data_IF_576650659665
#
_entry.id   IF_576650659665
#
_cell.length_a   1.000
_cell.length_b   1.000
_cell.length_c   1.000
_cell.angle_alpha   90.00
_cell.angle_beta   90.00
_cell.angle_gamma   90.00
#
_symmetry.space_group_name_H-M   'P 1'
#
loop_
_entity.id
_entity.type
_entity.pdbx_description
1 polymer ?
#
# COMPACT_ATOMS: atom_id res chain seq x y z
N UNK A 1 -22.63 5.74 -6.23
CA UNK A 1 -21.50 6.79 -6.88
C UNK A 1 -21.63 8.38 -7.31
N UNK A 2 -21.52 9.33 -6.49
CA UNK A 2 -21.72 10.81 -6.86
C UNK A 2 -21.13 11.08 -8.19
N UNK A 3 -21.32 12.46 -8.45
CA UNK A 3 -20.00 12.66 -9.47
C UNK A 3 -19.20 13.10 -8.59
N UNK A 4 -19.12 14.49 -7.48
CA UNK A 4 -18.05 14.53 -6.28
C UNK A 4 -17.39 13.49 -5.89
N UNK A 5 -17.82 12.19 -5.77
CA UNK A 5 -17.04 11.20 -5.56
C UNK A 5 -16.04 10.22 -6.12
N UNK A 6 -16.87 10.84 -7.66
CA UNK A 6 -15.81 9.91 -9.19
C UNK A 6 -14.63 10.79 -9.26
N UNK A 7 -14.84 12.07 -9.13
CA UNK A 7 -14.21 13.69 -9.16
C UNK A 7 -12.84 13.35 -8.27
N UNK A 8 -13.38 12.70 -6.99
CA UNK A 8 -12.11 12.89 -5.67
C UNK A 8 -11.61 11.56 -5.89
N UNK A 9 -12.17 10.11 -6.31
CA UNK A 9 -11.30 9.12 -6.40
C UNK A 9 -10.42 9.31 -7.68
N UNK A 10 -10.42 10.07 -9.42
CA UNK A 10 -9.79 10.65 -10.26
C UNK A 10 -8.80 11.27 -10.09
N UNK A 11 -8.80 12.53 -8.87
CA UNK A 11 -8.21 13.43 -8.48
C UNK A 11 -7.17 12.40 -7.88
N UNK A 12 -7.38 11.41 -7.00
CA UNK A 12 -6.24 10.53 -6.22
C UNK A 12 -5.58 9.58 -7.07
N UNK A 13 -6.75 9.39 -7.86
CA UNK A 13 -5.31 8.85 -9.04
C UNK A 13 -4.46 8.93 -9.84
N UNK A 14 -4.68 10.20 -9.93
CA UNK A 14 -3.70 11.57 -10.50
C UNK A 14 -2.56 11.19 -9.96
N UNK A 15 -2.82 12.12 -8.30
CA UNK A 15 -1.99 12.24 -7.07
C UNK A 15 -0.47 10.78 -7.17
N UNK A 16 -1.40 9.52 -6.91
CA UNK A 16 -0.76 7.99 -7.14
C UNK A 16 0.34 8.12 -8.24
N UNK A 17 -0.36 8.36 -9.43
CA UNK A 17 0.68 8.36 -10.82
C UNK A 17 2.18 9.57 -10.87
N UNK A 18 1.65 10.49 -9.96
CA UNK A 18 2.53 11.73 -9.94
C UNK A 18 3.55 11.30 -8.77
N UNK A 19 2.86 10.82 -7.70
CA UNK A 19 3.89 9.69 -6.70
C UNK A 19 5.15 8.87 -6.94
N UNK A 20 4.76 8.22 -8.29
CA UNK A 20 5.37 6.80 -8.42
C UNK A 20 6.91 7.13 -8.64
N UNK A 21 7.75 6.41 -8.29
CA UNK A 21 9.30 6.58 -7.92
C UNK A 21 9.68 8.03 -7.19
N UNK A 22 8.99 8.31 -6.26
CA UNK A 22 9.21 9.29 -5.15
C UNK A 22 9.18 8.84 -3.85
N UNK A 23 10.37 9.19 -3.37
CA UNK A 23 10.67 8.74 -2.07
C UNK A 23 10.51 9.52 -0.95
N UNK A 24 9.74 11.17 -1.37
CA UNK A 24 8.93 11.87 -0.27
C UNK A 24 7.64 12.20 -1.27
N UNK A 25 6.70 12.81 0.06
CA UNK A 25 5.22 13.28 -0.65
C UNK A 25 5.75 14.52 -0.98
N UNK A 26 6.04 14.99 -1.97
CA UNK A 26 6.64 16.20 -2.36
C UNK A 26 5.20 16.77 -2.94
N UNK A 27 4.28 15.91 -3.52
CA UNK A 27 2.90 16.36 -4.05
C UNK A 27 2.00 17.64 -3.27
N UNK A 28 1.69 18.79 -4.33
CA UNK A 28 0.90 19.57 -3.39
C UNK A 28 -0.64 19.93 -4.70
N UNK A 29 -1.29 20.38 -3.71
CA UNK A 29 -2.83 20.66 -4.86
C UNK A 29 -2.48 21.32 -6.27
N UNK A 30 -1.38 22.37 -6.27
CA UNK A 30 -1.33 23.08 -7.60
C UNK A 30 -0.86 21.92 -8.26
N UNK A 31 0.42 20.85 -8.19
CA UNK A 31 1.11 19.75 -8.72
C UNK A 31 -0.22 19.32 -9.66
N UNK A 32 -1.30 18.94 -8.76
CA UNK A 32 -2.61 18.15 -9.61
C UNK A 32 -3.57 18.79 -10.60
N UNK A 33 -3.77 20.11 -10.47
CA UNK A 33 -4.52 21.56 -11.10
C UNK A 33 -3.81 20.68 -12.42
N UNK A 34 -2.15 21.15 -12.50
CA UNK A 34 -1.83 20.81 -13.76
C UNK A 34 -1.71 19.26 -13.93
N UNK A 35 -1.50 18.21 -13.41
CA UNK A 35 -1.70 17.08 -13.72
C UNK A 35 -2.81 16.64 -14.05
N UNK A 36 -4.42 17.12 -13.44
CA UNK A 36 -5.15 16.73 -13.66
C UNK A 36 -6.41 17.31 -14.98
N UNK A 37 -5.96 18.43 -15.24
CA UNK A 37 -6.64 19.43 -16.59
C UNK A 37 -7.73 19.76 -15.59
N UNK A 38 -8.18 19.82 -14.32
CA UNK A 38 -9.33 20.29 -13.33
C UNK A 38 -8.72 21.47 -12.93
N UNK A 39 -9.52 22.74 -12.87
CA UNK A 39 -9.89 23.64 -12.54
C UNK A 39 -9.10 23.82 -10.75
N UNK A 40 -8.61 24.94 -10.57
CA UNK A 40 -8.29 25.27 -9.49
C UNK A 40 -8.84 25.10 -8.14
N UNK A 41 -10.11 26.23 -8.46
CA UNK A 41 -11.36 26.15 -7.42
C UNK A 41 -11.86 24.44 -7.35
N UNK A 42 -11.64 23.43 -8.46
CA UNK A 42 -11.87 22.23 -7.96
C UNK A 42 -12.02 21.79 -7.04
N UNK A 43 -10.26 21.70 -7.99
CA UNK A 43 -9.12 20.78 -6.52
C UNK A 43 -9.04 21.35 -5.34
N UNK A 44 -9.14 22.44 -5.13
CA UNK A 44 -9.30 23.11 -4.10
C UNK A 44 -10.39 23.07 -3.14
N UNK A 45 -11.84 22.66 -3.69
CA UNK A 45 -12.62 22.58 -3.02
C UNK A 45 -12.83 20.87 -2.92
N UNK A 46 -12.11 19.75 -3.69
CA UNK A 46 -11.76 18.61 -3.15
C UNK A 46 -10.40 18.50 -2.03
N UNK A 47 -9.77 19.32 -1.93
CA UNK A 47 -8.82 19.23 -0.81
C UNK A 47 -8.59 20.44 0.02
N UNK A 48 -9.37 20.49 1.11
CA UNK A 48 -9.11 22.04 1.78
C UNK A 48 -7.76 22.53 2.16
N UNK A 49 -6.87 21.41 2.48
CA UNK A 49 -5.29 21.44 2.92
C UNK A 49 -4.86 20.61 2.18
N UNK A 50 -3.55 20.78 2.10
CA UNK A 50 -2.20 19.75 1.79
C UNK A 50 -2.32 18.00 2.73
N UNK A 51 -2.67 18.38 3.72
CA UNK A 51 -2.92 17.21 4.65
C UNK A 51 -4.16 16.39 3.98
N UNK A 52 -5.22 17.02 3.46
CA UNK A 52 -6.66 16.46 2.73
C UNK A 52 -6.07 15.49 1.68
N UNK A 53 -5.28 15.72 1.07
CA UNK A 53 -4.38 15.34 -0.57
C UNK A 53 -3.96 13.76 0.07
N UNK A 54 -3.18 14.34 1.05
CA UNK A 54 -2.10 13.46 1.86
C UNK A 54 -3.20 12.34 2.22
N UNK A 55 -4.05 12.36 3.13
CA UNK A 55 -4.57 11.72 3.57
C UNK A 55 -5.68 11.28 2.75
N UNK A 56 -6.39 11.50 1.55
CA UNK A 56 -7.00 11.35 0.64
C UNK A 56 -5.73 9.81 -0.14
N UNK A 57 -4.88 9.96 -0.49
CA UNK A 57 -3.72 9.04 -0.79
C UNK A 57 -3.97 7.86 0.06
N UNK A 58 -3.85 8.18 0.88
CA UNK A 58 -3.12 6.83 1.78
C UNK A 58 -4.90 6.53 2.49
N UNK A 59 -5.69 6.76 2.41
CA UNK A 59 -7.39 6.41 2.60
C UNK A 59 -7.47 5.47 0.96
N UNK A 60 -7.27 5.69 0.08
CA UNK A 60 -7.24 5.12 -1.11
C UNK A 60 -6.39 4.14 -0.85
N UNK A 61 -5.31 4.19 -0.63
CA UNK A 61 -4.18 2.51 -0.45
C UNK A 61 -4.52 1.64 0.51
N UNK A 62 -5.38 2.09 1.79
CA UNK A 62 -5.77 1.24 2.45
C UNK A 62 -7.28 0.50 2.15
N UNK A 63 -7.88 1.07 1.38
CA UNK A 63 -9.61 0.62 0.91
C UNK A 63 -9.12 -0.48 0.01
N UNK A 64 -7.68 0.18 -0.71
CA UNK A 64 -7.52 -0.90 -2.19
C UNK A 64 -6.47 -2.27 -1.35
N UNK A 65 -6.25 -2.11 0.00
CA UNK A 65 -5.40 -3.61 0.59
C UNK A 65 -6.59 -4.29 1.27
N UNK A 66 -7.27 -3.49 1.96
CA UNK A 66 -8.88 -4.02 2.27
C UNK A 66 -9.40 -4.81 1.17
N UNK A 67 -9.69 -4.47 -0.38
CA UNK A 67 -9.91 -4.90 -1.22
C UNK A 67 -9.48 -5.98 -1.54
N UNK A 68 -7.80 -6.52 -1.76
CA UNK A 68 -7.18 -6.96 -1.70
C UNK A 68 -7.37 -8.25 -0.91
N UNK A 69 -7.10 -8.05 0.01
CA UNK A 69 -7.35 -8.81 1.65
C UNK A 69 -8.88 -9.57 1.57
N UNK A 70 -10.13 -9.33 0.98
CA UNK A 70 -11.36 -10.20 0.89
C UNK A 70 -11.09 -10.93 -0.63
N UNK A 71 -10.09 -10.69 -1.52
CA UNK A 71 -9.77 -11.59 -2.36
C UNK A 71 -9.22 -12.85 -1.86
N UNK A 72 -8.17 -11.98 -1.23
CA UNK A 72 -7.27 -13.44 -0.51
C UNK A 72 -7.76 -14.26 0.59
N UNK A 73 -8.82 -13.68 0.89
CA UNK A 73 -10.08 -14.74 1.94
C UNK A 73 -10.33 -15.89 1.08
N UNK A 74 -10.75 -15.75 0.06
CA UNK A 74 -11.58 -16.81 -1.06
C UNK A 74 -10.39 -17.55 -1.56
N UNK A 75 -8.85 -16.81 -2.36
CA UNK A 75 -7.77 -17.42 -2.83
C UNK A 75 -7.02 -18.34 -2.06
N UNK A 76 -7.05 -17.91 -0.52
CA UNK A 76 -6.38 -18.35 0.55
C UNK A 76 -6.74 -19.10 1.33
N UNK A 77 -7.54 -20.40 1.75
CA UNK A 77 -7.85 -21.09 3.03
C UNK A 77 -6.90 -21.12 4.05
N UNK A 78 -5.96 -21.43 4.19
CA UNK A 78 -4.88 -21.22 4.97
C UNK A 78 -4.51 -19.89 5.38
N UNK A 79 -5.13 -19.51 7.02
CA UNK A 79 -4.64 -18.31 6.98
C UNK A 79 -3.19 -17.87 7.43
N UNK A 80 -2.21 -18.85 7.02
CA UNK A 80 -0.99 -18.46 7.06
C UNK A 80 -0.42 -18.40 5.73
N UNK A 81 -0.72 -18.71 4.40
CA UNK A 81 -0.81 -18.80 3.30
C UNK A 81 -0.89 -17.38 2.72
N UNK A 82 -2.45 -17.03 3.29
CA UNK A 82 -3.17 -16.19 2.88
C UNK A 82 -2.69 -14.55 3.89
N UNK A 83 -2.00 -14.59 5.01
CA UNK A 83 -1.00 -13.51 5.25
C UNK A 83 -0.34 -13.09 4.71
N UNK A 84 0.78 -14.20 4.39
CA UNK A 84 1.92 -14.09 3.50
C UNK A 84 1.90 -13.64 2.21
N UNK A 85 1.24 -14.33 1.42
CA UNK A 85 0.87 -14.24 -0.05
C UNK A 85 -0.13 -12.24 -0.24
N UNK A 86 -0.95 -11.81 0.87
CA UNK A 86 -1.31 -11.04 0.92
C UNK A 86 -0.17 -9.73 1.28
N UNK A 87 0.86 -9.97 2.31
CA UNK A 87 1.80 -8.87 2.33
C UNK A 87 3.20 -9.17 0.93
N UNK A 88 3.21 -10.13 0.41
CA UNK A 88 4.00 -10.23 -0.69
C UNK A 88 3.52 -9.81 -1.71
N UNK A 89 1.96 -9.66 -1.86
CA UNK A 89 1.34 -8.97 -3.09
C UNK A 89 1.56 -7.61 -3.02
N UNK A 90 1.53 -7.08 -1.65
CA UNK A 90 1.90 -5.37 -1.48
C UNK A 90 3.12 -5.16 -1.61
N UNK A 91 4.21 -5.59 -1.24
CA UNK A 91 5.82 -5.61 -1.70
C UNK A 91 5.41 -5.72 -3.15
N UNK A 92 5.49 -6.70 -3.94
CA UNK A 92 5.63 -6.69 -4.97
C UNK A 92 4.81 -5.30 -5.86
N UNK A 93 3.69 -5.02 -5.90
CA UNK A 93 3.28 -3.94 -6.67
C UNK A 93 4.09 -2.68 -6.21
N UNK A 94 4.37 -2.66 -5.03
CA UNK A 94 5.57 -1.24 -4.74
C UNK A 94 6.61 -1.45 -5.56
N UNK A 95 7.27 -2.51 -5.63
CA UNK A 95 8.10 -2.92 -6.62
C UNK A 95 8.19 -2.40 -7.99
N UNK A 96 7.00 -3.09 -8.45
CA UNK A 96 6.51 -3.37 -10.23
C UNK A 96 6.32 -2.27 -10.58
N UNK A 97 5.32 -1.39 -9.79
CA UNK A 97 4.87 -0.24 -10.26
C UNK A 97 5.83 1.23 -9.90
N UNK A 98 7.22 0.86 -9.04
CA UNK A 98 7.04 2.29 -8.27
C UNK A 98 6.22 2.59 -7.68
N UNK A 99 4.99 1.99 -6.99
CA UNK A 99 4.14 2.47 -6.21
C UNK A 99 4.85 3.33 -4.96
N UNK A 100 4.59 5.12 -4.57
CA UNK A 100 5.01 5.30 -3.32
C UNK A 100 4.32 4.87 -1.98
N UNK A 101 5.10 4.23 -1.19
CA UNK A 101 5.38 3.77 0.04
C UNK A 101 4.34 4.28 0.89
N UNK A 102 3.42 4.48 1.34
CA UNK A 102 2.60 5.42 2.00
C UNK A 102 3.30 5.34 3.73
N UNK A 103 3.74 3.59 3.77
CA UNK A 103 4.40 3.83 5.62
C UNK A 103 4.98 4.94 5.72
N UNK A 104 6.09 5.83 4.40
CA UNK A 104 6.93 6.73 4.97
C UNK A 104 5.92 8.26 5.43
N UNK A 105 4.35 8.14 5.32
CA UNK A 105 3.52 9.34 5.75
C UNK A 105 2.59 8.87 6.71
N UNK A 106 2.33 7.29 6.51
CA UNK A 106 1.37 7.05 7.61
C UNK A 106 1.87 5.32 8.29
N UNK A 107 1.11 5.66 9.80
CA UNK A 107 0.21 5.99 10.38
C UNK A 107 1.21 6.90 10.95
N UNK A 108 0.37 8.36 11.04
CA UNK A 108 1.19 9.88 10.98
C UNK A 108 -0.24 10.56 11.73
N UNK A 109 -0.26 11.08 13.24
CA UNK A 109 -1.41 11.59 13.91
C UNK A 109 -0.88 12.98 13.87
N UNK A 110 -0.16 13.14 13.76
CA UNK A 110 0.20 15.23 13.57
C UNK A 110 -0.45 15.32 11.79
N UNK A 111 -0.31 14.77 11.04
CA UNK A 111 -0.61 15.18 9.65
C UNK A 111 -2.32 14.52 10.07
N UNK A 112 -2.64 13.61 10.56
CA UNK A 112 -4.30 13.44 10.60
C UNK A 112 -4.49 14.82 10.80
N UNK A 113 -4.30 15.45 12.27
CA UNK A 113 -5.03 16.75 13.24
C UNK A 113 -5.10 17.60 11.73
N UNK A 114 -4.44 17.97 10.88
CA UNK A 114 -3.90 18.71 9.46
C UNK A 114 -5.09 18.90 8.68
N UNK A 115 -5.53 17.65 8.66
CA UNK A 115 -6.79 17.19 7.25
C UNK A 115 -8.19 17.71 7.87
N UNK A 116 -9.01 17.88 7.16
CA UNK A 116 -10.74 18.24 7.20
C UNK A 116 -10.68 16.84 8.05
N UNK A 117 -11.89 17.09 9.17
CA UNK A 117 -12.65 15.48 9.19
C UNK A 117 -13.32 14.60 8.50
N UNK A 118 -13.67 15.10 7.41
CA UNK A 118 -13.92 14.04 6.51
C UNK A 118 -12.82 12.89 5.93
N UNK A 119 -12.06 13.54 5.69
CA UNK A 119 -10.67 12.73 5.14
C UNK A 119 -9.97 12.73 6.34
N UNK A 120 -10.07 12.79 7.76
CA UNK A 120 -9.64 11.99 8.85
C UNK A 120 -10.34 10.94 9.23
N UNK A 121 -11.63 11.21 9.22
CA UNK A 121 -12.49 10.09 9.54
C UNK A 121 -12.63 8.65 8.64
N UNK A 122 -12.43 9.63 7.38
CA UNK A 122 -12.45 8.53 6.36
C UNK A 122 -11.02 7.60 6.58
N UNK A 123 -9.99 7.96 6.48
CA UNK A 123 -8.35 7.53 6.57
C UNK A 123 -8.90 6.47 8.45
N UNK A 124 -8.88 6.87 9.35
CA UNK A 124 -8.68 6.29 10.71
C UNK A 124 -9.93 4.88 10.20
N UNK A 125 -11.34 5.16 10.09
CA UNK A 125 -11.84 4.16 9.80
C UNK A 125 -11.19 3.49 8.89
N UNK A 126 -10.55 3.03 7.80
CA UNK A 126 -9.70 1.92 6.70
C UNK A 126 -8.77 1.94 7.26
N UNK A 127 -7.83 2.52 8.03
CA UNK A 127 -6.90 2.53 8.81
C UNK A 127 -7.22 1.16 9.59
N UNK A 128 -8.17 1.37 10.46
CA UNK A 128 -8.40 0.51 11.63
C UNK A 128 -9.09 -1.15 10.92
N UNK A 129 -10.48 -0.76 10.46
CA UNK A 129 -10.89 -1.84 9.58
C UNK A 129 -9.38 -2.89 9.01
N UNK A 130 -8.07 -2.65 8.46
CA UNK A 130 -7.17 -2.89 8.02
C UNK A 130 -6.56 -3.42 9.02
N UNK A 131 -6.11 -2.92 9.80
CA UNK A 131 -5.29 -3.35 10.97
C UNK A 131 -6.12 -4.51 11.82
N UNK A 132 -7.31 -4.43 11.99
CA UNK A 132 -8.55 -5.48 12.57
C UNK A 132 -8.00 -6.96 11.62
N UNK A 133 -8.51 -6.76 10.55
CA UNK A 133 -8.01 -7.73 9.52
C UNK A 133 -6.97 -8.17 9.52
N UNK A 134 -5.84 -7.80 10.06
CA UNK A 134 -4.13 -8.55 9.95
C UNK A 134 -4.07 -9.03 11.26
N UNK A 135 -4.87 -8.31 12.35
CA UNK A 135 -5.33 -8.91 13.80
C UNK A 135 -5.80 -10.56 13.89
N UNK A 136 -6.91 -10.30 13.13
CA UNK A 136 -7.87 -11.60 12.97
C UNK A 136 -7.52 -12.28 12.01
N UNK A 137 -6.39 -12.29 11.28
CA UNK A 137 -5.80 -13.33 10.23
C UNK A 137 -4.43 -13.75 10.97
N UNK A 138 -3.65 -13.35 11.37
CA UNK A 138 -2.44 -13.07 12.55
C UNK A 138 -3.53 -14.23 13.81
N UNK A 139 -4.39 -13.54 14.46
CA UNK A 139 -5.05 -14.97 15.71
C UNK A 139 -5.88 -16.02 15.16
N UNK A 140 -5.89 -15.87 13.69
CA UNK A 140 -6.42 -17.29 12.82
C UNK A 140 -5.20 -18.05 12.57
N UNK A 141 -3.99 -17.45 12.41
CA UNK A 141 -2.71 -18.63 12.31
C UNK A 141 -2.29 -19.42 13.63
N UNK A 142 -3.06 -18.92 14.82
CA UNK A 142 -2.58 -19.29 15.86
C UNK A 142 -1.98 -18.02 16.69
N UNK A 143 -2.40 -18.13 18.11
CA UNK A 143 -1.79 -17.23 18.98
C UNK A 143 -0.77 -17.89 19.98
N UNK A 144 0.15 -17.42 19.76
CA UNK A 144 1.14 -18.06 20.30
C UNK A 144 1.24 -16.43 21.73
N UNK A 145 1.74 -16.88 22.71
CA UNK A 145 1.34 -16.06 24.24
C UNK A 145 3.06 -15.64 24.16
N UNK A 146 3.28 -14.32 24.93
CA UNK A 146 4.41 -13.39 25.38
C UNK A 146 4.85 -12.58 24.64
N UNK A 147 4.26 -12.22 23.54
CA UNK A 147 4.40 -10.40 23.24
C UNK A 147 3.56 -10.24 22.31
N UNK A 148 3.15 -9.02 21.99
CA UNK A 148 2.00 -8.29 20.78
C UNK A 148 2.60 -8.71 19.09
N UNK A 149 2.04 -9.82 18.82
CA UNK A 149 2.50 -10.10 17.27
C UNK A 149 2.19 -9.58 16.51
N UNK A 150 0.77 -8.70 16.60
CA UNK A 150 0.13 -7.64 15.67
C UNK A 150 1.09 -6.58 15.95
N UNK A 151 1.72 -6.12 16.96
CA UNK A 151 2.29 -4.28 16.65
C UNK A 151 3.49 -4.99 16.34
N UNK A 152 4.42 -6.40 16.31
CA UNK A 152 5.47 -6.57 15.85
C UNK A 152 5.73 -6.99 14.64
N UNK A 153 4.25 -7.83 14.11
CA UNK A 153 4.98 -8.08 12.54
C UNK A 153 4.33 -6.71 12.01
N UNK A 154 2.93 -6.03 12.32
CA UNK A 154 3.05 -4.50 11.38
C UNK A 154 4.03 -3.35 11.31
N UNK A 155 4.84 -3.69 12.48
CA UNK A 155 6.21 -2.67 12.84
C UNK A 155 7.08 -3.40 12.17
N UNK A 156 7.46 -4.29 11.64
CA UNK A 156 8.28 -5.14 10.49
C UNK A 156 8.09 -5.03 9.14
N UNK A 157 6.39 -4.75 8.86
CA UNK A 157 5.60 -4.79 7.65
C UNK A 157 6.26 -3.46 7.09
N UNK A 158 6.32 -2.52 7.40
CA UNK A 158 5.98 -1.11 8.14
C UNK A 158 7.60 -0.38 7.02
N UNK A 159 8.32 -0.71 8.26
CA UNK A 159 10.16 -1.00 7.91
C UNK A 159 10.26 -1.85 6.96
N UNK A 160 10.13 -3.11 6.35
CA UNK A 160 10.51 -4.00 5.52
C UNK A 160 10.29 -3.51 3.81
N UNK A 161 8.81 -2.68 4.30
CA UNK A 161 8.45 -1.98 2.56
C UNK A 161 9.07 -0.49 2.30
N UNK A 162 9.66 0.00 3.77
CA UNK A 162 10.29 1.37 3.47
C UNK A 162 11.77 0.86 2.59
N UNK A 163 12.63 -0.19 3.54
CA UNK A 163 13.88 -0.50 3.36
C UNK A 163 14.23 -1.10 2.26
N UNK A 164 12.80 -1.86 1.85
CA UNK A 164 13.02 -2.90 0.56
C UNK A 164 13.04 -1.93 -1.19
N UNK A 165 12.01 -0.96 -0.94
CA UNK A 165 11.94 0.35 -1.91
C UNK A 165 13.42 0.93 -1.94
N UNK A 166 14.03 1.63 -0.76
CA UNK A 166 15.24 2.45 -0.71
C UNK A 166 16.07 1.47 -1.20
N UNK A 167 16.33 0.29 -0.75
CA UNK A 167 17.31 -0.70 -1.55
C UNK A 167 17.10 -0.87 -2.67
N UNK A 168 15.97 -0.35 -3.46
CA UNK A 168 15.73 -0.78 -5.13
C UNK A 168 16.18 -2.22 -5.40
N UNK A 169 15.32 -3.19 -4.40
CA UNK A 169 15.39 -5.00 -4.52
C UNK A 169 14.21 -5.09 -5.89
N UNK A 170 14.40 -5.92 -6.68
CA UNK A 170 14.29 -6.42 -7.90
C UNK A 170 12.70 -7.05 -7.45
N UNK A 171 11.59 -6.54 -8.18
CA UNK A 171 10.15 -7.19 -7.82
C UNK A 171 10.22 -8.74 -8.69
N UNK A 172 11.07 -9.35 -9.22
CA UNK A 172 10.73 -10.70 -9.59
C UNK A 172 11.79 -11.96 -8.90
N UNK A 173 12.67 -10.90 -7.66
CA UNK A 173 13.43 -12.15 -7.17
C UNK A 173 12.73 -13.07 -6.16
N UNK A 174 12.99 -14.23 -6.29
CA UNK A 174 11.67 -15.03 -5.43
C UNK A 174 12.66 -15.42 -3.91
N UNK A 175 13.39 -14.97 -4.21
CA UNK A 175 14.56 -14.40 -2.40
C UNK A 175 14.25 -13.83 -1.73
N UNK A 176 14.05 -12.34 -2.24
CA UNK A 176 13.28 -11.50 -1.30
C UNK A 176 11.97 -11.94 -0.46
N UNK A 177 10.66 -12.25 -1.72
CA UNK A 177 9.42 -12.75 -1.09
C UNK A 177 9.81 -13.93 0.30
N UNK A 178 10.57 -14.97 -0.46
CA UNK A 178 10.89 -16.08 0.65
C UNK A 178 11.52 -15.81 2.23
N UNK A 179 12.57 -14.82 2.03
CA UNK A 179 13.04 -14.06 3.41
C UNK A 179 12.30 -13.28 3.75
N UNK A 180 11.21 -12.81 3.22
CA UNK A 180 9.88 -11.96 3.73
C UNK A 180 9.34 -12.40 4.16
N UNK A 181 8.41 -13.83 3.72
CA UNK A 181 7.67 -14.60 4.53
C UNK A 181 8.53 -15.26 6.06
N UNK A 182 9.74 -15.96 5.86
CA UNK A 182 10.28 -16.21 6.67
C UNK A 182 10.34 -15.30 7.84
N UNK A 183 10.84 -14.07 7.80
CA UNK A 183 10.38 -13.55 8.96
C UNK A 183 9.07 -12.83 9.20
N UNK A 184 7.78 -12.85 8.40
CA UNK A 184 6.33 -13.04 9.23
C UNK A 184 6.22 -14.29 10.05
N UNK A 185 6.80 -15.33 9.26
CA UNK A 185 6.25 -16.39 10.51
C UNK A 185 6.81 -16.35 11.73
N UNK A 186 8.46 -16.26 11.66
CA UNK A 186 9.44 -16.09 12.92
C UNK A 186 8.45 -14.90 13.88
N UNK A 187 8.15 -13.70 13.32
CA UNK A 187 7.72 -12.53 14.27
C UNK A 187 6.21 -13.01 15.17
N UNK A 188 5.29 -13.87 13.85
CA UNK A 188 4.23 -14.21 14.69
C UNK A 188 4.45 -15.07 15.57
N UNK A 189 5.52 -16.01 15.68
CA UNK A 189 5.65 -16.80 16.81
C UNK A 189 5.37 -17.83 16.18
N UNK A 190 5.55 -18.73 14.91
CA UNK A 190 5.29 -20.01 14.32
C UNK A 190 6.21 -20.56 13.62
N UNK A 191 7.79 -20.49 14.21
CA UNK A 191 9.01 -20.43 13.94
C UNK A 191 9.24 -22.41 13.06
N UNK A 192 8.11 -22.55 13.62
CA UNK A 192 7.99 -24.88 13.50
C UNK A 192 7.13 -24.55 12.16
N UNK A 193 6.49 -23.91 11.78
CA UNK A 193 5.55 -24.00 10.36
C UNK A 193 6.61 -23.29 9.12
N UNK A 194 6.20 -24.41 8.42
CA UNK A 194 6.97 -24.06 7.00
C UNK A 194 6.40 -23.32 6.40
N UNK A 195 7.10 -22.01 6.08
CA UNK A 195 7.37 -20.96 5.15
C UNK A 195 7.50 -21.85 3.47
N UNK A 196 6.42 -21.31 2.35
CA UNK A 196 6.01 -21.38 0.95
C UNK A 196 7.67 -20.87 1.10
N UNK A 197 7.77 -22.24 -0.10
CA UNK A 197 9.22 -22.47 -0.75
C UNK A 197 9.76 -21.47 -1.51
N UNK A 198 10.81 -21.25 -1.73
CA UNK A 198 11.49 -20.19 -3.31
C UNK A 198 10.83 -20.83 -5.11
N UNK A 199 10.66 -22.38 -4.74
CA UNK A 199 9.82 -22.65 -6.05
C UNK A 199 8.17 -22.43 -6.08
N UNK A 200 8.05 -22.41 -5.02
CA UNK A 200 6.55 -21.70 -4.56
C UNK A 200 6.36 -19.85 -5.19
N UNK A 201 7.44 -19.43 -4.81
CA UNK A 201 7.54 -18.33 -4.94
C UNK A 201 7.99 -17.76 -6.34
N UNK A 202 8.67 -18.56 -7.02
CA UNK A 202 8.84 -18.16 -8.06
C UNK A 202 7.79 -18.55 -9.12
N UNK A 203 6.98 -19.62 -8.92
CA UNK A 203 5.80 -20.34 -9.43
C UNK A 203 4.35 -19.09 -9.27
N UNK A 204 4.38 -18.49 -8.58
CA UNK A 204 3.52 -17.26 -8.13
C UNK A 204 3.80 -16.02 -8.67
N UNK A 205 5.80 -15.43 -8.48
CA UNK A 205 5.82 -14.60 -9.77
C UNK A 205 5.26 -14.60 -10.56
N UNK A 206 5.46 -16.06 -11.58
CA UNK A 206 5.54 -16.34 -13.08
C UNK A 206 3.53 -16.34 -13.66
N UNK A 207 3.07 -16.11 -12.32
CA UNK A 207 1.41 -15.57 -12.41
C UNK A 207 1.21 -13.85 -12.23
N UNK A 208 2.29 -13.91 -12.10
CA UNK A 208 2.11 -11.94 -12.26
C UNK A 208 1.69 -11.32 -13.35
N UNK A 209 0.80 -10.70 -13.36
CA UNK A 209 1.06 -9.53 -14.80
C UNK A 209 2.04 -9.27 -15.00
N UNK A 210 2.55 -9.39 -16.60
CA UNK A 210 3.61 -8.45 -17.31
C UNK A 210 3.67 -7.41 -17.32
N UNK A 211 4.15 -6.23 -16.32
CA UNK A 211 4.37 -4.94 -16.50
C UNK A 211 5.27 -4.67 -17.55
N UNK A 212 4.98 -5.24 -18.81
CA UNK A 212 4.80 -3.96 -19.88
C UNK A 212 4.55 -2.99 -19.72
N UNK A 213 5.35 -2.04 -18.83
CA UNK A 213 5.12 -0.53 -18.87
C UNK A 213 5.82 0.23 -20.09
N UNK A 214 4.76 0.34 -21.08
CA UNK A 214 4.45 1.05 -21.89
C UNK A 214 4.71 2.89 -21.29
N UNK A 215 6.26 3.99 -21.59
CA UNK A 215 5.61 5.03 -20.80
C UNK A 215 5.34 6.33 -21.96
N UNK A 216 3.62 5.41 -22.30
CA UNK A 216 3.03 6.31 -23.36
C UNK A 216 2.06 7.79 -22.36
N UNK A 217 3.27 8.76 -22.27
CA UNK A 217 2.85 10.04 -21.53
C UNK A 217 3.74 10.98 -21.59
N UNK A 218 5.34 10.85 -21.11
CA UNK A 218 6.52 11.74 -20.91
C UNK A 218 6.95 12.45 -22.06
N UNK A 219 7.20 12.00 -23.54
CA UNK A 219 7.65 12.62 -24.47
C UNK A 219 7.32 13.63 -25.36
N UNK A 220 5.82 14.51 -24.16
CA UNK A 220 6.07 16.07 -24.81
C UNK A 220 6.32 16.67 -23.65
N UNK A 221 7.04 17.38 -23.06
CA UNK A 221 7.32 18.70 -22.47
C UNK A 221 8.79 18.78 -22.23
N UNK A 222 9.69 18.62 -23.20
CA UNK A 222 10.80 19.52 -23.27
C UNK A 222 10.70 19.50 -24.54
N UNK A 223 11.13 20.36 -25.54
CA UNK A 223 11.15 20.96 -26.80
C UNK A 223 10.11 21.92 -27.18
N UNK A 224 9.81 22.62 -26.79
CA UNK A 224 8.51 24.24 -27.29
C UNK A 224 9.09 25.61 -26.80
#
# INVERSE_FOLDING_TARGET
MGKWERRGNYLVEVAQRCLRGQKTFGLCRSHLVEASQISKGTVYNHFTTEADLMVAVACSEYEYWLKQAKQDEIQYKDPLERFIFHHCQRLYEVLSTNKFVIERIMPNQALLLLATEFYRHGCERRFDEYMQWNAKTISAVGEVPGFDRVELVMSYLRGAMINTDDACKAHDDPQLYYQFSYALIHLMGHSDKRSPSKQQFAAWLSRQPSLEYEPEGLRRVVNG
#
